data_IF_617958736803
#
_entry.id   IF_617958736803
#
_cell.length_a   1.000
_cell.length_b   1.000
_cell.length_c   1.000
_cell.angle_alpha   90.00
_cell.angle_beta   90.00
_cell.angle_gamma   90.00
#
_symmetry.space_group_name_H-M   'P 1'
#
loop_
_entity.id
_entity.type
_entity.pdbx_description
1 polymer ?
#
# COMPACT_ATOMS: atom_id res chain seq x y z
N UNK A 1 -9.66 3.78 -15.39
CA UNK A 1 -8.87 4.14 -14.40
C UNK A 1 -9.25 4.61 -12.87
N UNK A 2 -9.49 3.95 -11.68
CA UNK A 2 -9.17 5.01 -10.83
C UNK A 2 -8.56 4.22 -9.50
N UNK A 3 -8.71 5.24 -8.38
CA UNK A 3 -7.87 4.81 -6.99
C UNK A 3 -9.00 4.60 -5.56
N UNK A 4 -8.41 4.08 -5.30
CA UNK A 4 -9.34 3.88 -3.77
C UNK A 4 -8.19 3.63 -2.70
N UNK A 5 -8.65 3.74 -1.33
CA UNK A 5 -7.62 3.60 -0.28
C UNK A 5 -7.97 2.29 0.40
N UNK A 6 -7.05 1.65 0.13
CA UNK A 6 -6.75 0.10 1.48
C UNK A 6 -6.01 0.72 2.69
N UNK A 7 -7.30 0.29 3.38
CA UNK A 7 -7.03 0.53 4.99
C UNK A 7 -6.15 -0.93 5.98
N UNK A 8 -5.41 -0.85 6.50
CA UNK A 8 -4.79 -1.87 6.94
C UNK A 8 -4.92 -1.19 8.75
N UNK A 9 -5.19 -0.51 9.27
CA UNK A 9 -5.77 -0.20 10.67
C UNK A 9 -5.46 -1.36 11.78
N UNK A 10 -5.14 -1.66 12.84
CA UNK A 10 -5.32 -2.91 13.47
C UNK A 10 -6.31 -1.72 14.56
N UNK A 11 -7.47 -2.22 15.15
CA UNK A 11 -8.21 -1.45 15.96
C UNK A 11 -7.31 -2.44 17.25
N UNK A 12 -7.63 -1.25 18.46
CA UNK A 12 -6.98 -1.57 19.70
C UNK A 12 -8.05 -2.42 20.27
N UNK A 13 -8.93 -3.31 20.09
CA UNK A 13 -9.27 -4.61 20.18
C UNK A 13 -8.94 -5.93 19.69
N UNK A 14 -7.81 -5.79 18.77
CA UNK A 14 -7.44 -6.89 18.10
C UNK A 14 -6.37 -7.04 18.68
N UNK A 15 -6.06 -8.65 18.83
CA UNK A 15 -5.59 -8.92 19.68
C UNK A 15 -4.51 -10.42 18.26
N UNK A 16 -3.23 -10.00 18.83
CA UNK A 16 -2.67 -11.20 18.01
C UNK A 16 -2.30 -12.08 18.32
N UNK A 17 -2.85 -13.31 18.26
CA UNK A 17 -2.73 -14.94 18.99
C UNK A 17 -1.61 -15.81 18.44
N UNK A 18 -0.51 -16.06 19.01
CA UNK A 18 0.36 -17.17 18.75
C UNK A 18 0.48 -17.92 19.47
N UNK A 19 0.84 -19.28 18.96
CA UNK A 19 0.38 -20.27 20.12
C UNK A 19 1.08 -20.26 21.05
N UNK A 20 1.36 -20.45 22.62
CA UNK A 20 2.26 -20.44 23.39
C UNK A 20 2.77 -19.18 24.15
N UNK A 21 2.12 -17.75 23.64
CA UNK A 21 3.02 -16.58 23.79
C UNK A 21 1.79 -16.09 24.59
N UNK A 22 2.44 -14.91 25.43
CA UNK A 22 1.39 -14.02 26.23
C UNK A 22 0.81 -12.95 25.13
N UNK A 23 -1.05 -13.00 25.26
CA UNK A 23 -1.87 -12.17 24.70
C UNK A 23 -1.04 -10.25 24.85
N UNK A 24 -0.67 -9.83 23.86
CA UNK A 24 -0.14 -8.47 23.57
C UNK A 24 -1.02 -7.77 22.66
N UNK A 25 -1.83 -6.39 23.12
CA UNK A 25 -2.71 -5.79 22.75
C UNK A 25 -1.67 -5.09 21.74
N UNK A 26 -2.38 -4.97 20.83
CA UNK A 26 -1.82 -4.22 19.34
C UNK A 26 -1.79 -3.15 19.31
N UNK A 27 -0.82 -2.60 19.30
CA UNK A 27 -0.83 -1.06 19.52
C UNK A 27 -0.85 -0.19 17.91
N UNK A 28 -2.96 -0.09 18.14
CA UNK A 28 -3.51 0.32 17.32
C UNK A 28 -3.19 1.91 17.23
N UNK A 29 -3.21 2.57 16.04
CA UNK A 29 -2.91 3.83 15.76
C UNK A 29 -4.88 4.44 15.76
N UNK A 30 -4.63 5.35 15.12
CA UNK A 30 -6.26 6.33 15.29
C UNK A 30 -6.53 5.57 13.98
N UNK A 31 -7.81 5.25 14.23
CA UNK A 31 -8.75 4.38 13.25
C UNK A 31 -8.87 5.08 11.70
N UNK A 32 -8.97 4.80 10.75
CA UNK A 32 -8.73 5.38 9.44
C UNK A 32 -6.96 5.67 9.16
N UNK A 33 -6.14 5.84 10.00
CA UNK A 33 -4.77 6.42 9.39
C UNK A 33 -4.11 5.85 8.89
N UNK A 34 -3.71 4.27 9.04
CA UNK A 34 -2.86 3.67 8.31
C UNK A 34 -3.35 3.23 6.64
N UNK A 35 -3.48 3.92 6.10
CA UNK A 35 -3.60 3.46 4.38
C UNK A 35 -2.41 2.86 3.29
N UNK A 36 -2.92 2.62 2.44
CA UNK A 36 -2.29 2.85 0.94
C UNK A 36 -3.11 3.45 0.31
N UNK A 37 -2.93 3.79 -0.94
CA UNK A 37 -3.83 4.35 -2.24
C UNK A 37 -3.15 3.08 -2.93
N UNK A 38 -4.42 2.34 -3.50
CA UNK A 38 -3.97 1.55 -4.77
C UNK A 38 -4.74 2.40 -6.05
N UNK A 39 -4.47 2.07 -6.87
CA UNK A 39 -4.62 2.65 -8.55
C UNK A 39 -5.11 0.91 -9.37
N UNK A 40 -5.81 1.47 -9.97
CA UNK A 40 -6.53 0.51 -10.47
C UNK A 40 -6.46 0.01 -12.28
N UNK A 41 -6.69 -0.08 -12.94
CA UNK A 41 -6.43 -0.07 -14.73
C UNK A 41 -7.25 -0.99 -15.40
N UNK A 42 -8.13 -0.80 -15.84
CA UNK A 42 -8.67 -2.21 -16.87
C UNK A 42 -8.81 -1.51 -18.06
N UNK A 43 -7.91 -2.06 -18.77
CA UNK A 43 -8.59 -1.84 -20.69
C UNK A 43 -9.69 -2.30 -20.79
N UNK A 44 -9.99 -1.91 -22.14
CA UNK A 44 -10.99 -1.95 -23.22
C UNK A 44 -11.04 -3.60 -23.51
N UNK A 45 -10.37 -4.27 -23.22
CA UNK A 45 -10.84 -5.78 -23.33
C UNK A 45 -10.68 -6.67 -22.19
N UNK A 46 -10.95 -5.99 -20.73
CA UNK A 46 -11.33 -6.13 -19.71
C UNK A 46 -10.32 -6.99 -19.28
N UNK A 47 -8.61 -6.91 -19.50
CA UNK A 47 -7.35 -7.03 -19.01
C UNK A 47 -6.94 -6.01 -17.62
N UNK A 48 -6.78 -6.08 -16.41
CA UNK A 48 -6.60 -5.62 -15.19
C UNK A 48 -5.15 -5.52 -15.88
N UNK A 49 -4.59 -4.43 -15.51
CA UNK A 49 -3.09 -4.19 -15.48
C UNK A 49 -2.49 -4.29 -14.12
N UNK A 50 -1.39 -4.76 -13.57
CA UNK A 50 -0.57 -4.51 -12.82
C UNK A 50 -1.12 -3.39 -11.86
N UNK A 51 -1.78 -3.24 -10.80
CA UNK A 51 -1.98 -2.91 -9.61
C UNK A 51 -0.89 -1.73 -9.15
N UNK A 52 -0.95 -0.46 -8.76
CA UNK A 52 -0.13 0.48 -8.18
C UNK A 52 -0.46 0.79 -6.70
N UNK A 53 0.66 0.74 -5.94
CA UNK A 53 0.54 1.11 -4.78
C UNK A 53 1.48 1.67 -4.02
N UNK A 54 0.53 3.21 -3.47
CA UNK A 54 1.06 4.32 -3.10
C UNK A 54 1.55 4.26 -1.51
N UNK A 55 2.47 4.16 -0.68
CA UNK A 55 2.58 3.89 0.56
C UNK A 55 2.98 5.50 0.99
N UNK A 56 2.27 5.67 2.19
CA UNK A 56 2.88 7.13 3.11
C UNK A 56 4.72 6.93 3.49
N UNK A 57 5.63 7.68 3.10
CA UNK A 57 6.65 7.42 3.40
C UNK A 57 8.02 8.58 2.78
N UNK A 58 9.14 8.52 3.24
CA UNK A 58 10.17 9.26 2.29
C UNK A 58 10.51 7.86 1.26
N UNK A 59 10.57 8.68 -0.01
CA UNK A 59 11.40 8.24 -0.74
C UNK A 59 12.89 7.56 -0.82
N UNK A 60 13.30 5.73 -1.01
CA UNK A 60 14.39 5.57 -0.81
C UNK A 60 15.08 5.65 1.11
N UNK A 61 13.73 5.40 1.83
CA UNK A 61 14.07 5.39 3.31
C UNK A 61 13.40 3.43 3.31
N UNK A 62 13.08 3.97 4.95
CA UNK A 62 12.29 2.31 5.68
C UNK A 62 11.25 1.81 4.65
N UNK A 63 10.40 2.29 4.81
CA UNK A 63 9.06 1.82 3.90
C UNK A 63 9.68 1.51 2.32
N UNK A 64 10.07 2.28 1.44
CA UNK A 64 10.62 1.98 0.40
C UNK A 64 11.28 0.60 0.33
N UNK A 65 12.59 0.56 1.74
CA UNK A 65 13.78 -0.49 1.42
C UNK A 65 12.54 -1.79 1.90
N UNK A 66 11.64 -1.63 2.67
CA UNK A 66 11.13 -2.65 3.07
C UNK A 66 9.84 -3.34 2.29
N UNK A 67 9.23 -2.24 0.86
CA UNK A 67 7.91 -2.60 0.34
C UNK A 67 8.83 -3.44 -1.00
N UNK A 68 10.17 -3.03 -1.22
CA UNK A 68 11.22 -3.47 -2.35
C UNK A 68 11.59 -4.91 -2.03
N UNK A 69 11.21 -5.18 -0.86
CA UNK A 69 11.26 -6.96 -0.44
C UNK A 69 10.46 -7.56 -1.04
N UNK A 70 9.10 -7.11 -0.55
CA UNK A 70 8.24 -8.18 -0.91
C UNK A 70 7.51 -7.76 -2.44
N UNK A 71 7.90 -6.70 -3.45
CA UNK A 71 7.10 -6.38 -4.49
C UNK A 71 8.18 -7.55 -5.74
N UNK A 72 6.90 -7.97 -6.40
CA UNK A 72 7.21 -8.62 -7.57
C UNK A 72 7.02 -8.06 -8.74
N UNK A 73 8.27 -8.07 -9.34
CA UNK A 73 7.92 -7.41 -10.88
C UNK A 73 7.13 -8.06 -11.85
N UNK A 74 6.22 -7.22 -12.07
CA UNK A 74 4.77 -7.97 -13.18
C UNK A 74 3.94 -8.15 -12.77
N UNK A 75 3.45 -8.33 -11.39
CA UNK A 75 2.10 -8.36 -10.32
C UNK A 75 1.81 -6.93 -9.81
N UNK A 76 2.38 -5.98 -9.66
CA UNK A 76 2.10 -4.83 -8.73
C UNK A 76 3.21 -4.14 -9.30
N UNK A 77 2.89 -2.62 -9.09
CA UNK A 77 3.85 -2.01 -9.01
C UNK A 77 3.36 -0.35 -7.27
N UNK A 78 4.48 -0.15 -7.54
CA UNK A 78 4.24 0.61 -5.90
C UNK A 78 5.33 2.24 -6.60
N UNK A 79 4.89 2.82 -5.43
CA UNK A 79 5.69 4.28 -4.95
C UNK A 79 5.33 4.45 -3.58
N UNK A 80 6.60 5.14 -2.92
CA UNK A 80 6.56 5.76 -1.45
C UNK A 80 6.49 7.30 -1.76
N UNK A 81 5.61 8.15 -0.98
CA UNK A 81 5.83 9.71 -0.87
C UNK A 81 5.17 10.23 0.73
N UNK A 82 5.63 11.23 0.72
CA UNK A 82 5.15 11.82 1.93
C UNK A 82 3.94 11.84 2.59
N UNK A 83 2.74 11.78 1.51
CA UNK A 83 1.61 10.98 2.06
C UNK A 83 1.51 9.96 0.56
N UNK A 84 0.55 9.32 1.88
CA UNK A 84 0.17 8.60 0.56
C UNK A 84 -1.02 8.70 -0.72
N UNK A 85 -0.72 10.10 -1.53
CA UNK A 85 -1.53 10.53 -2.62
C UNK A 85 -1.57 10.11 -3.83
N UNK A 86 -2.26 10.00 -4.58
CA UNK A 86 -2.43 9.57 -6.19
C UNK A 86 -2.05 11.00 -6.73
N UNK A 87 -0.76 11.70 -6.79
CA UNK A 87 -0.75 12.81 -7.45
C UNK A 87 -0.57 12.79 -8.75
N UNK A 88 -0.35 13.79 -9.84
CA UNK A 88 0.45 13.58 -11.06
C UNK A 88 1.58 13.05 -11.12
N UNK A 89 2.69 12.78 -10.16
CA UNK A 89 4.12 12.33 -10.24
C UNK A 89 3.85 11.22 -10.12
N UNK A 90 2.86 10.56 -9.51
CA UNK A 90 2.58 9.24 -9.27
C UNK A 90 1.85 8.95 -10.38
N UNK A 91 1.32 9.64 -10.81
CA UNK A 91 0.31 9.22 -12.10
C UNK A 91 1.23 8.75 -12.96
N UNK A 92 2.57 9.71 -13.54
CA UNK A 92 3.40 9.32 -14.67
C UNK A 92 4.45 8.47 -14.03
N UNK A 93 4.65 8.30 -13.39
CA UNK A 93 5.66 6.46 -12.61
C UNK A 93 4.67 5.65 -12.61
N UNK A 94 3.72 5.33 -12.58
CA UNK A 94 2.71 4.24 -13.32
C UNK A 94 2.72 4.56 -14.93
N UNK A 95 2.54 5.24 -15.19
CA UNK A 95 1.99 5.05 -16.76
C UNK A 95 3.48 4.72 -17.32
N UNK A 96 4.57 5.12 -16.53
CA UNK A 96 6.14 4.28 -17.49
C UNK A 96 6.06 3.09 -17.04
N UNK A 97 5.34 2.37 -15.79
CA UNK A 97 5.57 1.33 -15.67
C UNK A 97 4.46 -0.04 -16.17
N UNK A 98 3.58 0.68 -16.43
CA UNK A 98 2.13 -0.10 -17.17
C UNK A 98 1.89 -0.76 -18.65
#
# INVERSE_FOLDING_TARGET
>A
MDQTAVYYDVDSKTTVNFVGVTRVPANGGVKGSYHCTTALLECADGRMRPPHFVFAGEPDQDVYNQVKTYYEPGVATFAVQTKAWFDECVMLEWIDKV
#
